data_IF_872607741045
#
_entry.id   IF_872607741045
#
_cell.length_a   1.000
_cell.length_b   1.000
_cell.length_c   1.000
_cell.angle_alpha   90.00
_cell.angle_beta   90.00
_cell.angle_gamma   90.00
#
_symmetry.space_group_name_H-M   'P 1'
#
loop_
_entity.id
_entity.type
_entity.pdbx_description
1 polymer ?
#
# COMPACT_ATOMS: atom_id res chain seq x y z
N UNK A 1 13.71 -23.85 25.98
CA UNK A 1 14.47 -22.29 25.11
C UNK A 1 14.22 -22.73 23.68
N UNK A 2 13.64 -21.37 23.71
CA UNK A 2 13.10 -21.77 21.80
C UNK A 2 14.06 -21.17 21.01
N UNK A 3 14.40 -21.58 19.87
CA UNK A 3 15.50 -20.59 18.86
C UNK A 3 14.39 -19.77 18.16
N UNK A 4 14.64 -18.46 17.95
CA UNK A 4 14.21 -17.16 17.55
C UNK A 4 14.11 -17.76 16.11
N UNK A 5 13.03 -18.15 15.11
CA UNK A 5 13.34 -18.35 13.63
C UNK A 5 13.28 -16.96 13.34
N UNK A 6 15.21 -16.67 13.10
CA UNK A 6 14.92 -15.15 12.27
C UNK A 6 15.20 -16.15 10.48
N UNK A 7 13.52 -15.82 10.11
CA UNK A 7 13.15 -16.33 8.54
C UNK A 7 14.06 -15.28 7.66
N UNK A 8 14.73 -15.30 7.22
CA UNK A 8 15.55 -14.47 6.24
C UNK A 8 15.00 -14.81 4.83
N UNK A 9 14.12 -13.72 3.91
CA UNK A 9 13.59 -14.42 3.21
C UNK A 9 14.10 -13.20 1.85
N UNK A 10 14.89 -13.81 0.72
CA UNK A 10 15.51 -13.27 -0.53
C UNK A 10 13.78 -13.33 -1.64
N UNK A 11 13.83 -12.18 -2.06
CA UNK A 11 12.40 -12.65 -3.08
C UNK A 11 13.57 -12.13 -4.92
N UNK A 12 13.87 -12.41 -5.59
CA UNK A 12 14.13 -11.91 -6.81
C UNK A 12 12.84 -12.63 -7.74
N UNK A 13 12.99 -11.28 -9.17
CA UNK A 13 12.28 -11.21 -9.91
C UNK A 13 13.29 -11.50 -11.37
N UNK A 14 13.62 -12.48 -11.67
CA UNK A 14 14.52 -13.08 -13.29
C UNK A 14 13.97 -11.55 -14.68
N UNK A 15 12.75 -11.31 -14.55
CA UNK A 15 12.17 -9.97 -15.39
C UNK A 15 12.57 -9.05 -15.39
N UNK A 16 12.82 -8.61 -14.38
CA UNK A 16 12.63 -6.88 -13.73
C UNK A 16 14.00 -6.87 -13.19
N UNK A 17 15.01 -7.74 -12.61
CA UNK A 17 16.41 -8.27 -12.03
C UNK A 17 16.30 -7.39 -10.73
N UNK A 18 15.08 -7.23 -10.08
CA UNK A 18 15.25 -6.87 -8.86
C UNK A 18 14.90 -8.03 -7.76
N UNK A 19 15.84 -7.52 -6.73
CA UNK A 19 15.97 -8.42 -5.82
C UNK A 19 15.45 -7.56 -4.19
N UNK A 20 15.07 -8.24 -3.34
CA UNK A 20 14.24 -7.79 -2.27
C UNK A 20 15.12 -8.72 -0.66
N UNK A 21 15.11 -8.00 0.14
CA UNK A 21 15.68 -9.19 1.18
C UNK A 21 14.87 -9.00 2.42
N UNK A 22 14.44 -9.36 3.05
CA UNK A 22 13.89 -9.44 4.73
C UNK A 22 14.96 -10.22 6.09
N UNK A 23 15.86 -9.31 6.79
CA UNK A 23 16.51 -10.18 7.23
C UNK A 23 16.09 -9.44 8.49
N UNK A 24 17.08 -9.60 9.68
CA UNK A 24 16.97 -9.25 11.30
C UNK A 24 18.43 -8.67 10.41
N UNK A 25 18.40 -7.19 10.72
CA UNK A 25 19.73 -6.38 10.73
C UNK A 25 19.44 -4.78 10.03
N UNK A 26 20.33 -4.25 10.02
CA UNK A 26 20.33 -2.59 9.57
C UNK A 26 21.05 -2.77 7.77
N UNK A 27 21.00 -1.90 7.05
CA UNK A 27 21.27 -1.85 5.92
C UNK A 27 22.53 -2.61 5.37
N UNK A 28 23.43 -2.51 6.16
CA UNK A 28 24.88 -3.93 6.06
C UNK A 28 24.37 -5.06 5.56
N UNK A 29 23.38 -5.48 6.65
CA UNK A 29 23.10 -7.37 6.03
C UNK A 29 22.11 -7.47 5.09
N UNK A 30 21.43 -5.95 4.84
CA UNK A 30 20.76 -6.39 3.58
C UNK A 30 21.68 -6.58 2.41
N UNK A 31 22.46 -5.70 2.62
CA UNK A 31 23.73 -5.74 1.33
C UNK A 31 24.40 -6.83 1.15
N UNK A 32 24.95 -6.94 2.64
CA UNK A 32 25.85 -8.09 2.16
C UNK A 32 25.19 -9.70 1.87
N UNK A 33 23.71 -9.83 2.19
CA UNK A 33 23.14 -10.64 1.46
C UNK A 33 22.60 -10.65 0.36
N UNK A 34 22.00 -9.05 -0.57
CA UNK A 34 21.66 -9.10 -1.77
C UNK A 34 23.24 -9.50 -2.87
N UNK A 35 24.51 -8.40 -1.96
CA UNK A 35 25.57 -8.48 -2.78
C UNK A 35 26.11 -10.29 -2.92
N UNK A 36 26.05 -10.92 -2.16
CA UNK A 36 25.88 -12.36 -1.84
C UNK A 36 25.05 -13.30 -2.91
N UNK A 37 23.80 -12.57 -2.83
CA UNK A 37 23.03 -13.49 -4.01
C UNK A 37 23.45 -13.30 -5.39
N UNK A 38 23.76 -12.03 -5.63
CA UNK A 38 24.25 -11.44 -7.00
C UNK A 38 25.42 -11.79 -7.73
N UNK A 39 26.55 -11.97 -6.67
CA UNK A 39 27.88 -12.70 -6.93
C UNK A 39 27.77 -14.26 -7.10
N UNK A 40 27.23 -15.17 -6.09
CA UNK A 40 27.32 -16.14 -6.43
C UNK A 40 26.02 -17.27 -7.18
N UNK A 41 25.22 -16.64 -7.16
CA UNK A 41 23.89 -17.15 -7.65
C UNK A 41 23.82 -16.54 -9.14
N UNK A 42 23.74 -15.13 -9.25
CA UNK A 42 23.65 -14.39 -10.19
C UNK A 42 24.40 -14.64 -11.07
N UNK A 43 25.90 -14.76 -10.67
CA UNK A 43 27.20 -14.64 -11.27
C UNK A 43 27.24 -13.34 -11.82
N UNK A 44 26.53 -12.00 -10.97
CA UNK A 44 26.85 -10.41 -11.57
C UNK A 44 27.09 -9.72 -10.67
N UNK A 45 28.19 -8.78 -10.91
CA UNK A 45 28.75 -7.83 -9.76
C UNK A 45 27.41 -6.70 -9.76
N UNK A 46 26.93 -6.41 -8.27
CA UNK A 46 25.96 -5.57 -8.34
C UNK A 46 26.62 -4.11 -7.36
N UNK A 47 26.55 -2.91 -7.83
CA UNK A 47 26.33 -1.60 -7.90
C UNK A 47 25.37 -1.53 -7.36
N UNK A 48 25.10 -2.21 -5.84
CA UNK A 48 23.25 -1.85 -5.44
C UNK A 48 22.98 -1.06 -5.26
N UNK A 49 22.02 0.00 -5.96
CA UNK A 49 21.35 0.99 -5.70
C UNK A 49 20.32 0.67 -4.85
N UNK A 50 19.78 1.99 -3.39
CA UNK A 50 18.83 1.30 -3.22
C UNK A 50 17.60 1.48 -3.88
N UNK A 51 16.77 0.92 -4.01
CA UNK A 51 15.49 1.32 -4.90
C UNK A 51 14.45 1.70 -4.00
N UNK A 52 14.46 3.09 -3.72
CA UNK A 52 13.42 3.83 -3.03
C UNK A 52 11.95 3.28 -3.44
N UNK A 53 11.08 2.49 -2.56
CA UNK A 53 9.83 2.35 -3.00
C UNK A 53 9.11 4.01 -3.88
N UNK A 54 8.26 3.33 -4.40
CA UNK A 54 8.21 4.57 -5.23
C UNK A 54 7.25 5.03 -4.23
N UNK A 55 7.22 6.41 -4.25
CA UNK A 55 6.25 7.44 -3.50
C UNK A 55 4.94 7.65 -3.62
N UNK A 56 4.34 7.17 -2.78
CA UNK A 56 2.21 7.32 -3.09
C UNK A 56 1.78 8.78 -3.16
N UNK A 57 1.25 8.99 -3.94
CA UNK A 57 0.57 10.73 -3.66
C UNK A 57 -0.49 10.52 -3.26
N UNK A 58 -0.93 10.57 -1.62
CA UNK A 58 -1.69 11.16 -0.45
C UNK A 58 -2.55 12.13 -0.51
N UNK A 59 -2.22 13.20 -1.44
CA UNK A 59 -2.48 14.47 -1.65
C UNK A 59 -4.23 14.84 -2.20
N UNK A 60 -4.78 13.68 -2.42
CA UNK A 60 -5.92 13.24 -3.61
C UNK A 60 -6.81 12.92 -2.21
N UNK A 61 -6.51 12.27 -1.02
CA UNK A 61 -7.25 12.11 0.36
C UNK A 61 -7.75 13.30 0.78
N UNK A 62 -7.40 14.26 0.99
CA UNK A 62 -7.62 15.67 1.42
C UNK A 62 -9.13 15.81 1.35
N UNK A 63 -9.43 15.38 0.26
CA UNK A 63 -10.96 15.37 -0.19
C UNK A 63 -12.37 14.34 0.20
N UNK A 64 -11.23 13.74 1.13
CA UNK A 64 -11.81 12.01 1.45
C UNK A 64 -11.76 11.10 0.26
N UNK A 65 -12.26 9.94 0.34
CA UNK A 65 -12.27 8.88 -0.77
C UNK A 65 -13.34 8.18 -1.44
N UNK A 66 -13.71 8.92 -2.66
CA UNK A 66 -14.40 8.27 -3.84
C UNK A 66 -14.32 7.59 -4.78
N UNK A 67 -14.68 6.39 -4.70
CA UNK A 67 -14.28 5.31 -6.06
C UNK A 67 -15.51 4.69 -6.14
N UNK A 68 -16.06 5.01 -7.62
CA UNK A 68 -17.89 4.85 -7.69
C UNK A 68 -17.72 3.49 -7.93
N UNK A 69 -16.32 2.73 -8.52
CA UNK A 69 -16.45 1.37 -8.83
C UNK A 69 -16.09 0.57 -7.52
N UNK A 70 -16.03 0.99 -6.31
CA UNK A 70 -16.02 0.35 -5.31
C UNK A 70 -17.60 -0.35 -4.60
N UNK A 71 -18.45 1.01 -4.68
CA UNK A 71 -19.96 1.03 -4.65
C UNK A 71 -20.08 0.04 -5.49
N UNK A 72 -19.73 -0.08 -6.76
CA UNK A 72 -20.58 -1.05 -7.86
C UNK A 72 -20.21 -2.65 -7.70
N UNK A 73 -18.96 -2.90 -6.81
CA UNK A 73 -18.45 -4.02 -6.20
C UNK A 73 -18.87 -4.44 -5.14
N UNK A 74 -20.05 -3.57 -3.85
CA UNK A 74 -20.95 -4.41 -3.40
C UNK A 74 -20.54 -3.23 -1.94
N UNK A 75 -19.46 -2.54 -1.44
CA UNK A 75 -19.06 -1.62 -0.36
C UNK A 75 -20.49 -0.33 -0.56
N UNK A 76 -20.95 -0.83 0.82
CA UNK A 76 -22.12 0.90 0.79
C UNK A 76 -21.10 1.98 1.14
N UNK A 77 -20.32 1.71 1.67
CA UNK A 77 -19.86 3.29 2.32
C UNK A 77 -18.43 3.09 2.55
N UNK A 78 -17.47 4.03 2.17
CA UNK A 78 -16.24 4.62 1.85
C UNK A 78 -15.47 5.79 3.07
N UNK A 79 -14.74 5.28 3.47
CA UNK A 79 -14.32 6.05 4.82
C UNK A 79 -12.55 6.18 5.07
N UNK A 80 -11.88 7.57 5.03
CA UNK A 80 -10.79 8.01 5.08
C UNK A 80 -11.09 7.24 6.54
N UNK A 81 -10.81 6.83 7.33
CA UNK A 81 -10.45 6.26 8.56
C UNK A 81 -9.99 7.33 9.50
N UNK A 82 -8.11 7.42 9.64
CA UNK A 82 -7.90 8.31 9.66
C UNK A 82 -6.39 9.20 8.66
N UNK A 83 -5.77 10.03 9.21
CA UNK A 83 -5.06 10.22 8.58
C UNK A 83 -3.21 10.90 9.09
N UNK A 84 -2.21 10.63 9.00
CA UNK A 84 -1.54 11.69 10.09
C UNK A 84 -0.91 12.32 8.65
N UNK A 85 -0.92 14.13 9.19
CA UNK A 85 -0.26 15.20 8.78
C UNK A 85 0.61 15.39 9.79
N UNK A 86 1.65 16.07 8.46
CA UNK A 86 2.80 16.58 9.05
C UNK A 86 3.02 18.28 8.41
N UNK A 87 3.43 18.96 9.17
CA UNK A 87 4.02 20.22 8.80
C UNK A 87 4.80 20.88 8.14
N UNK A 88 4.67 21.58 6.82
CA UNK A 88 5.74 21.57 6.14
C UNK A 88 7.10 21.97 6.60
N UNK A 89 7.41 22.35 7.61
CA UNK A 89 8.70 22.26 8.22
C UNK A 89 9.10 21.24 8.73
N UNK A 90 8.54 19.93 8.86
CA UNK A 90 8.40 18.86 9.56
C UNK A 90 8.75 18.54 10.81
N UNK A 91 8.50 19.51 11.74
CA UNK A 91 8.97 19.96 13.17
C UNK A 91 7.39 19.38 13.71
N UNK A 92 6.01 19.24 13.18
CA UNK A 92 4.64 18.94 13.81
C UNK A 92 4.23 17.76 13.12
N UNK A 93 3.90 16.62 13.88
CA UNK A 93 2.82 15.50 13.24
C UNK A 93 1.89 15.41 14.24
N UNK A 94 1.18 15.57 13.71
CA UNK A 94 -0.54 15.39 14.03
C UNK A 94 -1.17 13.97 13.62
N UNK A 95 -1.79 13.70 14.82
CA UNK A 95 -2.47 11.98 13.49
C UNK A 95 -4.35 12.17 14.10
N UNK A 96 -5.05 12.21 12.60
CA UNK A 96 -6.32 12.45 13.23
C UNK A 96 -7.03 11.08 12.87
N UNK A 97 -8.27 10.83 13.63
CA UNK A 97 -9.06 9.89 13.37
C UNK A 97 -10.67 10.25 13.41
N UNK A 98 -11.28 9.82 12.52
CA UNK A 98 -13.24 9.11 12.68
C UNK A 98 -13.28 8.63 14.00
N UNK A 99 -13.89 8.70 14.97
CA UNK A 99 -14.49 8.03 16.06
C UNK A 99 -15.61 7.70 15.60
N UNK A 100 -15.65 6.26 16.40
CA UNK A 100 -17.17 5.40 16.04
C UNK A 100 -18.12 6.07 15.75
N UNK A 101 -18.74 7.13 16.68
CA UNK A 101 -19.72 8.09 16.48
C UNK A 101 -20.36 8.47 15.10
N UNK A 102 -19.37 8.53 14.45
CA UNK A 102 -19.09 9.74 13.27
C UNK A 102 -19.64 8.92 11.73
N UNK A 103 -20.45 7.62 12.19
CA UNK A 103 -21.25 7.41 10.96
C UNK A 103 -21.06 7.23 9.54
N UNK A 104 -19.47 6.72 9.59
CA UNK A 104 -18.72 6.25 8.24
C UNK A 104 -18.35 7.47 8.04
N UNK A 105 -18.18 9.25 8.20
CA UNK A 105 -17.84 10.23 8.13
C UNK A 105 -16.43 10.00 7.88
N UNK A 106 -16.17 10.73 6.98
CA UNK A 106 -14.40 10.83 6.47
C UNK A 106 -13.70 11.56 7.79
N UNK A 107 -12.50 11.51 8.13
CA UNK A 107 -11.71 12.10 8.88
C UNK A 107 -11.42 13.24 8.20
N UNK A 108 -11.36 14.01 7.01
CA UNK A 108 -11.28 15.20 6.58
C UNK A 108 -12.40 16.30 6.02
N UNK A 109 -13.77 15.24 6.16
CA UNK A 109 -15.05 16.06 6.26
C UNK A 109 -15.28 16.73 8.25
N UNK A 110 -14.67 15.67 8.69
CA UNK A 110 -14.59 16.05 10.44
C UNK A 110 -13.96 17.32 10.86
N UNK A 111 -12.05 17.05 9.83
CA UNK A 111 -11.47 18.16 10.13
C UNK A 111 -11.51 19.37 9.56
N UNK A 112 -12.35 19.26 8.17
CA UNK A 112 -12.59 20.69 7.90
C UNK A 112 -13.80 21.44 8.53
N UNK A 113 -14.19 20.44 8.70
CA UNK A 113 -15.98 21.36 10.37
C UNK A 113 -14.94 21.73 11.15
N UNK A 114 -14.46 21.17 12.05
CA UNK A 114 -13.45 21.61 13.11
C UNK A 114 -12.65 22.25 12.95
N UNK A 115 -11.68 22.31 12.28
CA UNK A 115 -10.37 22.65 12.21
C UNK A 115 -9.55 23.28 10.46
N UNK A 116 -10.62 24.00 9.57
CA UNK A 116 -10.54 23.76 8.24
C UNK A 116 -9.26 23.95 7.72
N UNK A 117 -8.55 24.62 8.66
CA UNK A 117 -7.23 25.34 8.04
C UNK A 117 -6.32 24.63 8.39
N UNK A 118 -5.81 23.39 8.77
CA UNK A 118 -4.67 22.30 8.76
C UNK A 118 -4.81 21.64 7.62
N UNK A 119 -6.19 21.65 6.54
CA UNK A 119 -6.58 20.94 5.44
C UNK A 119 -5.75 22.18 4.32
N UNK A 120 -6.38 23.45 4.40
CA UNK A 120 -6.08 24.01 3.96
C UNK A 120 -4.26 24.89 3.50
N UNK A 121 -3.48 24.73 4.78
CA UNK A 121 -2.40 25.10 5.14
C UNK A 121 -1.28 23.63 4.51
N UNK A 122 -1.86 22.78 3.80
CA UNK A 122 -1.15 21.42 2.68
C UNK A 122 -0.01 21.14 3.54
N UNK A 123 -0.59 21.21 4.60
CA UNK A 123 0.23 19.46 5.58
C UNK A 123 0.28 18.40 4.85
N UNK A 124 1.37 17.94 4.81
CA UNK A 124 1.72 16.74 3.89
C UNK A 124 1.49 15.43 4.42
N UNK A 125 0.14 15.08 4.37
CA UNK A 125 -0.42 13.33 4.65
C UNK A 125 0.65 12.92 4.00
N UNK A 126 1.14 11.94 5.49
CA UNK A 126 2.09 11.07 5.26
C UNK A 126 1.78 9.71 5.74
N UNK A 127 0.44 9.47 6.01
CA UNK A 127 -0.35 7.93 6.16
C UNK A 127 -1.57 8.27 6.43
N UNK A 128 -2.28 7.33 5.59
CA UNK A 128 -4.06 6.92 5.84
C UNK A 128 -4.36 5.88 5.95
N UNK A 129 -5.35 5.59 6.52
CA UNK A 129 -6.31 4.59 6.95
C UNK A 129 -7.34 4.34 5.86
N UNK A 130 -8.20 3.78 5.28
CA UNK A 130 -9.62 3.88 4.21
C UNK A 130 -9.77 2.34 5.49
N UNK A 131 -11.07 2.97 5.29
CA UNK A 131 -12.46 1.66 5.64
C UNK A 131 -13.26 1.29 4.29
N UNK A 132 -13.48 0.65 3.97
CA UNK A 132 -14.33 -0.01 2.90
C UNK A 132 -15.56 -0.98 3.63
N UNK A 133 -16.55 -0.51 3.97
CA UNK A 133 -17.70 -0.77 4.61
C UNK A 133 -18.93 -2.01 3.66
N UNK A 134 -18.99 -3.05 3.69
CA UNK A 134 -19.88 -3.94 3.23
C UNK A 134 -21.27 -3.64 4.35
N UNK A 135 -22.47 -4.11 3.23
CA UNK A 135 -23.86 -4.26 4.13
C UNK A 135 -23.77 -5.60 5.12
N UNK A 136 -24.54 -4.57 6.70
CA UNK A 136 -24.91 -5.61 7.66
C UNK A 136 -25.61 -6.93 7.23
N UNK A 137 -24.60 -7.94 6.94
CA UNK A 137 -25.77 -9.22 7.10
C UNK A 137 -26.45 -9.57 7.87
N UNK A 138 -27.84 -10.29 7.42
CA UNK A 138 -28.80 -10.45 8.67
C UNK A 138 -28.26 -11.06 9.99
N UNK A 139 -28.31 -10.65 11.55
CA UNK A 139 -27.97 -11.27 12.59
C UNK A 139 -26.40 -11.18 12.94
N UNK A 140 -25.77 -10.21 12.12
CA UNK A 140 -24.44 -10.02 12.68
C UNK A 140 -24.41 -8.47 13.23
N UNK A 141 -23.91 -8.60 14.61
CA UNK A 141 -23.79 -6.98 15.13
C UNK A 141 -23.54 -5.81 14.28
N UNK A 142 -22.27 -5.89 13.45
CA UNK A 142 -21.18 -4.91 13.10
C UNK A 142 -20.91 -5.40 11.37
N UNK A 143 -21.27 -4.64 10.56
CA UNK A 143 -20.57 -4.63 9.06
C UNK A 143 -19.12 -5.34 8.95
N UNK A 144 -18.84 -5.97 7.94
CA UNK A 144 -17.86 -6.43 7.53
C UNK A 144 -17.19 -5.33 6.76
N UNK A 145 -15.68 -5.18 7.63
CA UNK A 145 -14.99 -3.77 7.12
C UNK A 145 -13.68 -4.29 6.37
N UNK A 146 -13.15 -3.85 5.32
CA UNK A 146 -11.86 -3.92 4.62
C UNK A 146 -11.13 -2.87 4.83
N UNK A 147 -9.54 -2.95 5.05
CA UNK A 147 -9.05 -1.73 5.56
C UNK A 147 -8.07 -1.48 4.69
N UNK A 148 -7.46 -0.68 4.24
CA UNK A 148 -6.52 -0.52 3.05
C UNK A 148 -5.82 0.96 4.32
N UNK A 149 -4.33 0.39 4.78
CA UNK A 149 -3.71 0.99 5.23
C UNK A 149 -1.87 1.61 4.51
N UNK A 150 -1.84 2.71 4.21
CA UNK A 150 -1.00 3.54 3.59
C UNK A 150 -0.05 4.53 4.06
N UNK A 151 1.38 4.81 3.26
CA UNK A 151 2.09 5.59 3.74
C UNK A 151 2.70 6.42 2.34
N UNK A 152 2.98 7.99 2.34
CA UNK A 152 3.30 8.63 1.63
C UNK A 152 4.77 7.88 0.80
N UNK A 153 5.56 7.05 1.74
CA UNK A 153 6.90 5.91 1.63
C UNK A 153 6.29 5.13 0.80
N UNK A 154 5.37 4.37 0.21
CA UNK A 154 5.44 3.63 -0.46
C UNK A 154 4.74 2.16 0.45
N UNK A 155 4.44 1.90 1.56
CA UNK A 155 4.40 1.00 2.47
C UNK A 155 2.82 0.60 2.28
N UNK A 156 2.18 -0.47 1.88
CA UNK A 156 0.81 -0.55 1.68
C UNK A 156 0.55 -2.21 2.14
N UNK A 157 -0.57 -2.02 2.67
CA UNK A 157 -1.08 -3.45 3.14
C UNK A 157 -1.82 -4.39 2.46
N UNK A 158 -1.96 -4.18 1.11
CA UNK A 158 -2.68 -5.19 0.43
C UNK A 158 -2.49 -6.74 0.11
N UNK A 159 -1.24 -7.20 0.70
CA UNK A 159 -0.67 -7.95 0.41
C UNK A 159 -1.15 -8.98 1.83
N UNK A 160 -2.23 -8.46 2.60
CA UNK A 160 -3.01 -8.87 4.09
C UNK A 160 -3.84 -9.93 3.20
N UNK A 161 -4.59 -9.20 2.28
CA UNK A 161 -5.89 -9.19 1.58
C UNK A 161 -5.45 -10.75 0.36
N UNK A 162 -6.98 -11.34 0.20
CA UNK A 162 -6.49 -12.58 -1.22
C UNK A 162 -6.16 -11.80 -2.27
N UNK A 163 -5.86 -12.76 -3.62
CA UNK A 163 -5.37 -12.12 -4.60
C UNK A 163 -6.49 -11.76 -5.66
N UNK A 164 -8.02 -12.01 -5.19
CA UNK A 164 -8.94 -11.23 -5.55
C UNK A 164 -9.24 -9.36 -5.36
N UNK A 165 -9.87 -9.41 -4.03
CA UNK A 165 -9.81 -8.41 -2.81
C UNK A 165 -8.41 -7.64 -3.57
N UNK A 166 -6.71 -7.78 -3.67
CA UNK A 166 -5.86 -7.56 -3.38
C UNK A 166 -6.15 -6.38 -5.14
N UNK A 167 -6.31 -7.46 -6.33
CA UNK A 167 -6.41 -6.76 -7.25
C UNK A 167 -7.63 -5.38 -7.82
N UNK A 168 -8.53 -5.98 -6.78
CA UNK A 168 -9.61 -5.06 -6.50
C UNK A 168 -8.91 -3.56 -5.94
N UNK A 169 -8.61 -3.74 -4.84
CA UNK A 169 -8.71 -2.80 -3.88
C UNK A 169 -6.98 -1.88 -4.94
N UNK A 170 -5.92 -2.17 -5.35
CA UNK A 170 -5.22 -2.25 -6.18
C UNK A 170 -5.86 -1.13 -7.73
N UNK A 171 -7.17 -1.61 -8.09
CA UNK A 171 -7.81 -0.72 -9.20
C UNK A 171 -8.02 0.49 -8.53
N UNK A 172 -8.71 0.83 -7.44
CA UNK A 172 -9.37 1.62 -7.08
C UNK A 172 -8.45 2.71 -6.78
N UNK A 173 -7.46 1.85 -5.83
CA UNK A 173 -5.87 3.25 -5.72
C UNK A 173 -5.75 3.83 -7.04
N UNK A 174 -5.62 3.14 -7.80
CA UNK A 174 -5.27 3.95 -9.45
C UNK A 174 -5.89 4.53 -9.70
N UNK A 175 -7.36 4.20 -9.89
CA UNK A 175 -8.46 5.50 -10.38
C UNK A 175 -8.03 6.62 -9.60
N UNK A 176 -7.93 6.41 -8.36
CA UNK A 176 -7.56 7.79 -7.63
C UNK A 176 -6.40 8.76 -8.01
N UNK A 177 -5.60 8.17 -8.54
CA UNK A 177 -4.32 8.59 -8.70
C UNK A 177 -3.09 8.32 -7.58
N UNK A 178 -3.92 7.54 -6.76
CA UNK A 178 -2.91 6.93 -5.34
C UNK A 178 -1.33 6.32 -6.06
N UNK A 179 -1.67 5.29 -7.07
CA UNK A 179 -1.10 4.34 -7.27
C UNK A 179 -0.88 4.40 -8.49
N UNK A 180 -0.01 4.45 -9.65
CA UNK A 180 0.26 3.89 -10.90
C UNK A 180 0.00 2.72 -10.99
N UNK A 181 -0.22 2.02 -12.04
CA UNK A 181 -0.23 1.06 -13.06
C UNK A 181 0.70 0.45 -12.44
N UNK A 182 0.65 -0.70 -12.00
CA UNK A 182 1.43 -1.72 -11.67
C UNK A 182 3.13 -1.45 -10.60
N UNK A 183 2.50 -0.35 -9.87
CA UNK A 183 3.20 0.29 -9.13
C UNK A 183 3.18 -0.56 -8.20
N UNK A 184 2.44 -1.37 -7.20
CA UNK A 184 2.41 -2.80 -6.50
C UNK A 184 3.74 -3.49 -6.79
N UNK A 185 4.20 -3.28 -5.79
CA UNK A 185 5.48 -4.58 -5.97
C UNK A 185 5.41 -5.78 -5.58
N UNK A 186 4.12 -6.37 -5.87
CA UNK A 186 3.79 -7.51 -5.62
C UNK A 186 4.56 -8.48 -7.00
N UNK A 187 5.19 -9.23 -6.35
CA UNK A 187 5.83 -9.76 -8.03
C UNK A 187 4.74 -10.80 -8.92
N UNK A 188 4.18 -10.32 -9.57
CA UNK A 188 3.22 -11.06 -10.39
C UNK A 188 4.34 -11.93 -11.39
N UNK A 189 3.72 -12.73 -11.10
CA UNK A 189 4.09 -14.12 -12.68
C UNK A 189 3.30 -13.66 -12.92
N UNK A 190 2.85 -12.96 -14.51
CA UNK A 190 2.43 -12.92 -15.29
C UNK A 190 2.59 -14.44 -16.11
N UNK A 191 1.64 -15.55 -16.07
CA UNK A 191 1.66 -16.18 -16.31
C UNK A 191 2.02 -16.29 -18.00
N UNK A 192 2.92 -17.23 -18.32
CA UNK A 192 3.46 -16.91 -19.82
C UNK A 192 2.62 -16.91 -20.84
N UNK A 193 2.15 -16.05 -21.94
CA UNK A 193 1.53 -16.59 -22.66
C UNK A 193 1.85 -17.82 -23.68
N UNK A 194 0.98 -18.70 -23.75
CA UNK A 194 1.34 -19.97 -24.34
C UNK A 194 2.12 -19.48 -25.63
N UNK A 195 3.75 -19.95 -26.03
CA UNK A 195 4.64 -19.97 -27.29
C UNK A 195 3.87 -20.44 -27.94
N UNK A 196 3.17 -19.70 -28.57
CA UNK A 196 2.75 -19.53 -30.20
C UNK A 196 3.55 -20.65 -30.89
N UNK A 197 3.64 -22.04 -30.73
CA UNK A 197 4.48 -22.77 -31.50
C UNK A 197 3.79 -22.96 -32.91
N UNK A 198 4.12 -21.93 -33.73
CA UNK A 198 3.66 -22.06 -34.73
C UNK A 198 4.11 -20.97 -35.86
N UNK A 199 5.25 -21.43 -37.22
CA UNK A 199 5.94 -20.31 -38.30
C UNK A 199 7.71 -20.85 -37.85
N UNK A 200 8.42 -21.37 -38.42
CA UNK A 200 8.09 -21.52 -40.09
C UNK A 200 9.14 -22.47 -40.68
N UNK A 201 7.96 -22.26 -42.08
CA UNK A 201 8.58 -23.58 -43.17
C UNK A 201 9.56 -24.09 -43.13
#
# INVERSE_FOLDING_TARGET
>A
MGYPHIHALLEYSAHTGIARSIIRGGAEFHEALLSTFANHLLHTEVDADRIMPPTLDLSVLRTGFDCPQAQADGFIALQVKSLTLMSPDHTVKLECTAMSDGEHRCVTELLNEKVPELLARRWLISSAKINLYYPRESGKARARVVSIELTSKGRLNLHKHDRAMQYQLEGYLVSLGILKPQQTLSAHEVPLAPIDARRDH
#
